data_IF_159388782869
#
_entry.id   IF_159388782869
#
_cell.length_a   1.000
_cell.length_b   1.000
_cell.length_c   1.000
_cell.angle_alpha   90.00
_cell.angle_beta   90.00
_cell.angle_gamma   90.00
#
_symmetry.space_group_name_H-M   'P 1'
#
loop_
_entity.id
_entity.type
_entity.pdbx_description
1 polymer ?
#
# COMPACT_ATOMS: atom_id res chain seq x y z
N UNK A 1 92.79 -57.00 -64.46
CA UNK A 1 92.30 -55.58 -64.62
C UNK A 1 91.15 -55.34 -64.25
N UNK A 2 90.33 -56.08 -63.22
CA UNK A 2 89.03 -56.01 -62.38
C UNK A 2 89.77 -54.82 -61.26
N UNK A 3 90.37 -54.76 -60.85
CA UNK A 3 90.59 -53.24 -59.71
C UNK A 3 90.32 -52.07 -59.58
N UNK A 4 90.66 -51.55 -60.89
CA UNK A 4 90.68 -50.12 -61.91
C UNK A 4 89.46 -49.17 -61.58
N UNK A 5 88.35 -49.94 -61.91
CA UNK A 5 87.17 -49.49 -62.67
C UNK A 5 86.01 -49.76 -61.18
N UNK A 6 86.06 -50.25 -60.33
CA UNK A 6 85.77 -49.78 -58.70
C UNK A 6 85.55 -49.13 -58.14
N UNK A 7 87.31 -48.54 -58.07
CA UNK A 7 86.79 -47.13 -56.70
C UNK A 7 86.79 -45.61 -57.54
N UNK A 8 86.91 -45.97 -59.08
CA UNK A 8 86.39 -44.64 -59.68
C UNK A 8 84.82 -44.51 -59.96
N UNK A 9 83.90 -45.58 -59.84
CA UNK A 9 82.65 -45.97 -59.16
C UNK A 9 82.33 -45.00 -58.13
N UNK A 10 83.22 -45.57 -56.72
CA UNK A 10 82.84 -44.90 -55.78
C UNK A 10 83.05 -43.31 -55.58
N UNK A 11 83.80 -42.60 -56.21
CA UNK A 11 84.53 -41.18 -56.09
C UNK A 11 83.12 -40.56 -56.77
N UNK A 12 82.72 -40.95 -57.65
CA UNK A 12 81.57 -40.63 -58.68
C UNK A 12 80.41 -40.87 -57.99
N UNK A 13 79.94 -41.72 -56.83
CA UNK A 13 78.63 -41.43 -56.00
C UNK A 13 79.11 -40.69 -54.44
N UNK A 14 80.45 -40.72 -54.38
CA UNK A 14 80.46 -39.99 -53.22
C UNK A 14 80.43 -38.10 -53.90
N UNK A 15 81.00 -37.80 -55.19
CA UNK A 15 81.03 -36.51 -55.53
C UNK A 15 79.65 -35.84 -55.63
N UNK A 16 78.65 -36.72 -56.09
CA UNK A 16 77.09 -36.72 -56.58
C UNK A 16 76.43 -36.55 -55.10
N UNK A 17 76.87 -37.45 -54.39
CA UNK A 17 75.92 -37.13 -53.29
C UNK A 17 75.99 -35.97 -52.60
N UNK A 18 77.23 -35.53 -52.61
CA UNK A 18 77.72 -34.04 -52.01
C UNK A 18 76.84 -32.80 -52.36
N UNK A 19 76.56 -33.00 -54.02
CA UNK A 19 75.87 -32.15 -54.77
C UNK A 19 74.60 -31.93 -54.30
N UNK A 20 74.12 -33.36 -53.91
CA UNK A 20 72.60 -33.20 -53.33
C UNK A 20 72.63 -32.87 -52.22
N UNK A 21 73.09 -33.12 -51.03
CA UNK A 21 72.61 -32.54 -50.01
C UNK A 21 72.99 -31.03 -50.08
N UNK A 22 73.77 -30.59 -50.85
CA UNK A 22 73.89 -28.61 -50.85
C UNK A 22 73.02 -28.27 -51.31
N UNK A 23 71.72 -28.87 -52.52
CA UNK A 23 70.59 -28.63 -52.84
C UNK A 23 69.79 -28.48 -51.55
N UNK A 24 69.34 -29.90 -50.84
CA UNK A 24 68.58 -29.62 -49.75
C UNK A 24 68.62 -28.89 -48.99
N UNK A 25 69.68 -28.72 -48.55
CA UNK A 25 70.44 -27.47 -47.42
C UNK A 25 69.78 -26.15 -47.85
N UNK A 26 69.82 -25.41 -49.14
CA UNK A 26 69.38 -24.93 -49.54
C UNK A 26 67.88 -24.46 -49.64
N UNK A 27 67.66 -25.39 -50.33
CA UNK A 27 65.92 -25.56 -50.14
C UNK A 27 64.92 -25.12 -48.71
N UNK A 28 65.57 -25.86 -47.63
CA UNK A 28 65.04 -25.60 -46.23
C UNK A 28 65.32 -24.33 -45.82
N UNK A 29 66.62 -23.84 -46.63
CA UNK A 29 66.93 -22.40 -45.56
C UNK A 29 65.61 -21.69 -46.35
N UNK A 30 65.63 -21.76 -47.38
CA UNK A 30 64.74 -21.44 -48.25
C UNK A 30 63.46 -20.66 -47.77
N UNK A 31 62.61 -22.92 -47.26
CA UNK A 31 61.60 -22.54 -46.88
C UNK A 31 61.59 -21.78 -45.57
N UNK A 32 62.49 -21.85 -44.74
CA UNK A 32 62.46 -21.59 -43.12
C UNK A 32 62.02 -20.32 -43.43
N UNK A 33 63.16 -19.56 -44.20
CA UNK A 33 63.60 -17.78 -44.63
C UNK A 33 61.70 -17.37 -45.04
N UNK A 34 60.95 -18.28 -46.02
CA UNK A 34 60.00 -17.56 -46.03
C UNK A 34 58.29 -18.00 -44.84
N UNK A 35 58.81 -18.86 -44.23
CA UNK A 35 57.96 -19.49 -43.16
C UNK A 35 58.37 -18.45 -42.39
N UNK A 36 59.58 -17.57 -41.97
CA UNK A 36 59.95 -16.44 -40.80
C UNK A 36 59.16 -15.35 -41.29
N UNK A 37 59.06 -15.06 -42.79
CA UNK A 37 58.87 -13.96 -43.58
C UNK A 37 57.11 -13.71 -42.97
N UNK A 38 56.33 -14.91 -43.82
CA UNK A 38 55.27 -15.42 -43.27
C UNK A 38 54.65 -14.92 -41.91
N UNK A 39 55.23 -15.87 -41.20
CA UNK A 39 55.28 -15.88 -39.68
C UNK A 39 55.14 -14.22 -38.97
N UNK A 40 56.53 -13.31 -39.45
CA UNK A 40 56.68 -12.22 -39.25
C UNK A 40 55.24 -11.23 -39.71
N UNK A 41 54.82 -11.20 -41.21
CA UNK A 41 53.41 -10.71 -41.56
C UNK A 41 52.69 -10.63 -40.48
N UNK A 42 52.04 -12.01 -40.56
CA UNK A 42 50.98 -12.04 -40.09
C UNK A 42 50.72 -12.01 -38.93
N UNK A 43 51.92 -12.12 -37.94
CA UNK A 43 52.16 -12.09 -36.43
C UNK A 43 51.53 -10.81 -35.88
N UNK A 44 52.55 -9.70 -36.52
CA UNK A 44 52.50 -8.04 -37.10
C UNK A 44 51.16 -7.24 -37.80
N UNK A 45 50.36 -8.24 -38.44
CA UNK A 45 49.35 -7.81 -38.85
C UNK A 45 47.97 -8.12 -38.57
N UNK A 46 48.23 -9.45 -37.77
CA UNK A 46 46.78 -10.14 -37.48
C UNK A 46 46.59 -9.85 -35.69
N UNK A 47 48.24 -10.67 -34.98
CA UNK A 47 47.78 -11.18 -33.55
C UNK A 47 48.08 -9.82 -32.90
N UNK A 48 49.06 -8.70 -33.22
CA UNK A 48 48.97 -7.85 -32.22
C UNK A 48 47.89 -6.86 -32.57
N UNK A 49 47.42 -6.29 -33.30
CA UNK A 49 46.14 -5.48 -33.13
C UNK A 49 45.05 -6.16 -32.73
N UNK A 50 44.34 -7.37 -32.40
CA UNK A 50 43.86 -8.90 -31.85
C UNK A 50 43.78 -8.48 -30.43
N UNK A 51 45.06 -8.12 -29.64
CA UNK A 51 45.72 -8.69 -28.85
C UNK A 51 45.34 -6.86 -27.67
N UNK A 52 45.60 -5.96 -28.72
CA UNK A 52 45.23 -4.53 -28.11
C UNK A 52 43.39 -4.30 -28.18
N UNK A 53 42.96 -4.64 -28.78
CA UNK A 53 41.33 -4.53 -28.79
C UNK A 53 40.72 -4.87 -27.73
N UNK A 54 41.41 -6.26 -27.08
CA UNK A 54 40.98 -6.46 -26.00
C UNK A 54 40.60 -5.86 -24.37
N UNK A 55 42.03 -5.20 -24.49
CA UNK A 55 42.10 -4.08 -23.13
C UNK A 55 40.99 -3.12 -23.52
N UNK A 56 40.90 -2.27 -24.60
CA UNK A 56 39.88 -1.44 -24.74
C UNK A 56 38.23 -1.95 -24.30
N UNK A 57 37.91 -2.98 -24.78
CA UNK A 57 36.60 -3.85 -24.04
C UNK A 57 36.77 -3.95 -22.45
N UNK A 58 37.55 -4.04 -22.00
CA UNK A 58 38.05 -4.61 -20.65
C UNK A 58 37.36 -2.60 -19.85
N UNK A 59 38.33 -1.85 -20.68
CA UNK A 59 38.43 -0.65 -19.81
C UNK A 59 37.53 0.07 -19.56
N UNK A 60 36.09 -0.18 -20.64
CA UNK A 60 35.17 0.54 -21.23
C UNK A 60 34.06 -0.11 -19.91
N UNK A 61 34.64 -1.73 -19.95
CA UNK A 61 33.74 -3.20 -18.93
C UNK A 61 33.83 -1.91 -17.37
N UNK A 62 34.72 -1.67 -16.93
CA UNK A 62 35.69 -0.71 -15.65
C UNK A 62 35.67 0.31 -15.43
N UNK A 63 34.74 0.86 -16.64
CA UNK A 63 34.10 2.26 -16.54
C UNK A 63 35.27 3.50 -17.07
N UNK A 64 36.14 3.24 -17.51
CA UNK A 64 37.50 4.13 -18.24
C UNK A 64 36.83 4.65 -19.16
N UNK A 65 35.93 5.39 -19.72
CA UNK A 65 35.24 5.55 -20.78
C UNK A 65 36.57 6.70 -21.39
N UNK A 66 36.63 7.44 -20.84
CA UNK A 66 37.69 9.11 -21.51
C UNK A 66 38.92 8.75 -21.75
N UNK A 67 39.80 7.63 -22.00
CA UNK A 67 40.99 7.39 -22.39
C UNK A 67 40.86 7.62 -23.69
N UNK A 68 42.08 8.24 -24.28
CA UNK A 68 41.91 8.81 -25.75
C UNK A 68 42.17 7.40 -26.50
N UNK A 69 41.82 7.20 -27.43
CA UNK A 69 42.48 5.63 -28.20
C UNK A 69 43.74 6.80 -29.16
N UNK A 70 44.47 5.49 -29.16
CA UNK A 70 45.86 5.84 -29.76
C UNK A 70 45.40 6.12 -31.31
N UNK A 71 45.98 7.83 -32.04
CA UNK A 71 45.89 7.76 -33.60
C UNK A 71 46.99 6.71 -34.21
N UNK A 72 46.10 5.53 -34.66
CA UNK A 72 46.59 4.97 -36.14
C UNK A 72 46.90 5.38 -37.47
N UNK A 73 48.07 6.35 -37.90
CA UNK A 73 48.01 6.62 -38.46
C UNK A 73 47.37 5.64 -39.95
N UNK A 74 46.61 6.02 -40.46
CA UNK A 74 46.60 5.53 -42.15
C UNK A 74 45.31 4.56 -42.39
N UNK A 75 44.35 3.81 -41.49
CA UNK A 75 43.72 3.22 -42.21
C UNK A 75 42.02 3.51 -42.42
N UNK A 76 41.26 3.65 -43.06
CA UNK A 76 39.94 4.42 -42.90
C UNK A 76 38.73 3.81 -42.53
N UNK A 77 39.07 2.37 -41.98
CA UNK A 77 38.04 1.78 -41.62
C UNK A 77 38.60 2.14 -40.27
N UNK A 78 39.54 2.25 -39.41
CA UNK A 78 39.79 2.68 -38.16
C UNK A 78 39.33 3.96 -37.57
N UNK A 79 39.49 5.09 -38.00
CA UNK A 79 38.53 6.75 -38.29
C UNK A 79 37.16 6.31 -37.85
N UNK A 80 36.34 4.92 -38.80
CA UNK A 80 35.09 5.07 -38.29
C UNK A 80 34.62 4.00 -37.03
N UNK A 81 35.32 3.64 -36.92
CA UNK A 81 35.69 3.30 -35.14
C UNK A 81 35.74 4.37 -34.02
N UNK A 82 36.29 4.84 -34.49
CA UNK A 82 36.87 6.19 -33.45
C UNK A 82 36.17 6.84 -33.51
N UNK A 83 34.75 7.42 -34.48
CA UNK A 83 33.86 8.05 -34.62
C UNK A 83 32.44 7.38 -33.81
N UNK A 84 32.55 5.93 -33.98
CA UNK A 84 31.51 5.30 -33.30
C UNK A 84 31.49 5.42 -31.86
N UNK A 85 32.99 5.19 -31.52
CA UNK A 85 32.81 4.96 -30.00
C UNK A 85 33.17 6.42 -29.21
N UNK A 86 33.41 8.11 -29.95
CA UNK A 86 32.90 8.74 -29.44
C UNK A 86 31.39 8.88 -29.38
N UNK A 87 30.65 8.39 -30.34
CA UNK A 87 29.24 8.92 -29.93
C UNK A 87 28.55 7.76 -29.30
N UNK A 88 29.37 6.82 -29.06
CA UNK A 88 28.80 5.79 -27.61
C UNK A 88 29.32 6.59 -26.73
N UNK A 89 30.54 6.83 -26.11
CA UNK A 89 30.73 7.71 -25.14
C UNK A 89 30.17 9.10 -24.47
N UNK A 90 29.52 9.67 -25.13
CA UNK A 90 28.35 10.94 -25.34
C UNK A 90 27.35 10.43 -24.96
N UNK A 91 26.75 9.28 -25.60
CA UNK A 91 25.37 8.42 -25.06
C UNK A 91 25.81 8.09 -23.64
N UNK A 92 26.65 7.35 -23.18
CA UNK A 92 26.91 6.69 -21.72
C UNK A 92 27.13 8.14 -20.64
N UNK A 93 28.03 8.95 -21.34
CA UNK A 93 27.97 10.16 -20.42
C UNK A 93 26.66 10.65 -20.62
N UNK A 94 25.78 11.22 -20.92
CA UNK A 94 24.39 11.50 -21.48
C UNK A 94 23.66 10.62 -19.87
N UNK A 95 23.44 9.11 -20.24
CA UNK A 95 22.72 8.74 -19.70
C UNK A 95 23.22 8.40 -18.00
N UNK A 96 24.36 8.72 -17.88
CA UNK A 96 25.00 8.54 -16.54
C UNK A 96 24.31 10.05 -15.47
N UNK A 97 24.58 11.09 -16.36
CA UNK A 97 23.99 12.62 -15.87
C UNK A 97 22.80 12.42 -16.07
N UNK A 98 21.53 11.81 -16.66
CA UNK A 98 20.19 11.38 -16.84
C UNK A 98 19.88 10.54 -15.04
N UNK A 99 20.47 9.41 -15.19
CA UNK A 99 20.78 8.44 -13.71
C UNK A 99 20.80 9.52 -12.57
N UNK A 100 21.96 10.05 -12.41
CA UNK A 100 21.69 10.98 -11.27
C UNK A 100 20.77 12.58 -11.26
N UNK A 101 20.33 12.57 -12.05
CA UNK A 101 19.20 14.01 -12.40
C UNK A 101 18.34 13.02 -11.80
N UNK A 102 17.33 11.84 -12.26
CA UNK A 102 16.36 10.86 -11.53
C UNK A 102 16.84 10.91 -10.15
N UNK A 103 17.83 10.36 -9.62
CA UNK A 103 18.23 10.16 -8.38
C UNK A 103 17.97 11.40 -7.62
N UNK A 104 18.56 12.07 -8.13
CA UNK A 104 18.29 13.42 -7.30
C UNK A 104 16.86 14.20 -7.00
N UNK A 105 16.14 13.89 -8.37
CA UNK A 105 14.64 14.03 -8.23
C UNK A 105 13.76 13.61 -7.13
N UNK A 106 14.42 11.96 -7.50
CA UNK A 106 13.60 10.92 -6.12
C UNK A 106 14.32 11.35 -5.04
N UNK A 107 15.06 11.70 -4.78
CA UNK A 107 15.42 12.65 -3.31
C UNK A 107 15.26 13.20 -2.52
N UNK A 108 15.04 14.57 -3.81
CA UNK A 108 14.35 15.69 -3.32
C UNK A 108 12.27 15.28 -3.53
N UNK A 109 12.00 14.43 -4.27
CA UNK A 109 10.18 14.03 -4.00
C UNK A 109 10.30 13.59 -2.78
N UNK A 110 10.46 12.49 -2.33
CA UNK A 110 10.82 11.82 -1.60
C UNK A 110 10.64 12.67 0.12
N UNK A 111 11.94 13.66 0.52
CA UNK A 111 11.89 14.19 1.03
C UNK A 111 10.64 15.11 1.45
N UNK A 112 10.05 15.25 0.35
CA UNK A 112 9.22 16.42 -0.11
C UNK A 112 7.88 16.26 0.56
N UNK A 113 7.71 14.45 0.22
CA UNK A 113 6.73 13.68 0.80
C UNK A 113 6.79 13.60 1.70
N UNK A 114 7.83 13.13 2.77
CA UNK A 114 7.88 12.36 3.80
C UNK A 114 7.29 13.74 5.00
N UNK A 115 7.83 15.10 4.42
CA UNK A 115 7.29 15.72 5.13
C UNK A 115 6.26 16.71 5.07
N UNK A 116 5.34 16.40 4.20
CA UNK A 116 4.05 16.38 3.79
C UNK A 116 3.06 15.59 4.93
N UNK A 117 3.90 14.28 4.95
CA UNK A 117 3.31 13.02 5.80
C UNK A 117 2.84 13.32 7.22
N UNK A 118 4.42 13.82 7.87
CA UNK A 118 4.86 14.34 8.77
C UNK A 118 3.30 15.45 9.00
N UNK A 119 3.40 16.67 8.78
CA UNK A 119 2.43 17.52 8.51
C UNK A 119 1.29 16.99 8.50
N UNK A 120 0.56 16.02 7.59
CA UNK A 120 -0.66 15.47 7.61
C UNK A 120 -0.82 14.79 8.73
N UNK A 121 -0.12 14.30 9.17
CA UNK A 121 -0.35 13.27 10.24
C UNK A 121 -0.72 14.00 11.33
N UNK A 122 0.04 15.13 11.45
CA UNK A 122 0.16 16.24 12.77
C UNK A 122 -1.51 16.61 12.53
N UNK A 123 -1.66 17.30 11.81
CA UNK A 123 -2.85 18.37 11.30
C UNK A 123 -4.35 17.21 11.43
N UNK A 124 -3.93 15.73 11.24
CA UNK A 124 -4.90 14.92 11.41
C UNK A 124 -5.27 14.48 12.98
N UNK A 125 -3.76 14.34 13.61
CA UNK A 125 -4.24 14.02 15.11
C UNK A 125 -4.91 15.63 16.22
N UNK A 126 -4.37 16.49 15.22
CA UNK A 126 -5.37 17.79 15.97
C UNK A 126 -6.70 17.51 15.58
N UNK A 127 -7.33 17.34 14.56
CA UNK A 127 -8.58 17.41 14.25
C UNK A 127 -9.41 16.24 15.32
N UNK A 128 -8.27 15.01 15.62
CA UNK A 128 -8.98 13.70 15.96
C UNK A 128 -9.23 14.26 17.39
N UNK A 129 -8.11 14.84 17.94
CA UNK A 129 -8.54 15.40 19.69
C UNK A 129 -9.14 16.34 19.82
N UNK A 130 -9.44 17.38 18.07
CA UNK A 130 -10.47 18.21 18.66
C UNK A 130 -12.17 17.91 18.77
N UNK A 131 -12.36 16.66 17.58
CA UNK A 131 -13.35 16.02 17.51
C UNK A 131 -13.56 14.68 19.06
N UNK A 132 -12.83 14.48 19.47
CA UNK A 132 -12.89 13.89 20.28
C UNK A 132 -13.65 14.39 21.60
N UNK A 133 -12.63 15.73 21.91
CA UNK A 133 -12.97 16.85 22.90
C UNK A 133 -14.49 17.07 22.64
N UNK A 134 -14.59 17.54 21.56
CA UNK A 134 -16.13 18.22 20.96
C UNK A 134 -17.51 16.81 21.37
N UNK A 135 -17.29 16.01 21.08
CA UNK A 135 -17.67 14.42 21.56
C UNK A 135 -17.95 14.20 23.10
N UNK A 136 -16.96 14.70 24.05
CA UNK A 136 -17.25 14.29 25.27
C UNK A 136 -18.10 15.41 25.55
N UNK A 137 -17.17 16.65 25.18
CA UNK A 137 -18.13 18.01 25.77
C UNK A 137 -19.84 18.03 25.82
N UNK A 138 -20.26 17.33 24.42
CA UNK A 138 -21.57 17.22 23.96
C UNK A 138 -22.46 16.21 24.93
N UNK A 139 -21.38 14.95 25.21
CA UNK A 139 -22.09 13.91 25.91
C UNK A 139 -22.40 14.28 27.58
N UNK A 140 -21.14 14.79 27.90
CA UNK A 140 -21.07 15.77 29.26
C UNK A 140 -22.46 16.61 29.54
N UNK A 141 -22.41 17.81 28.98
CA UNK A 141 -23.48 18.66 28.64
C UNK A 141 -24.63 17.96 28.68
N UNK A 142 -25.00 17.13 27.82
CA UNK A 142 -26.29 16.28 27.73
C UNK A 142 -26.69 15.89 28.53
N UNK A 143 -25.87 15.03 29.95
CA UNK A 143 -26.42 14.62 31.19
C UNK A 143 -26.70 15.39 32.25
N UNK A 144 -25.56 17.12 32.18
CA UNK A 144 -26.10 18.14 33.13
C UNK A 144 -27.83 18.56 32.63
N UNK A 145 -28.06 18.68 31.52
CA UNK A 145 -29.38 18.86 30.95
C UNK A 145 -30.61 17.86 31.13
N UNK A 146 -29.95 16.63 31.26
CA UNK A 146 -31.26 15.90 31.31
C UNK A 146 -31.89 16.00 32.54
N UNK A 147 -30.87 15.85 33.12
CA UNK A 147 -31.22 15.97 35.17
C UNK A 147 -32.17 17.33 35.63
N UNK A 148 -32.04 18.42 35.33
CA UNK A 148 -32.76 19.60 35.55
C UNK A 148 -34.00 19.13 34.85
N UNK A 149 -33.80 18.77 33.40
CA UNK A 149 -35.16 18.93 32.43
C UNK A 149 -35.76 17.19 32.74
N UNK A 150 -35.78 16.56 33.23
CA UNK A 150 -36.42 15.39 33.94
C UNK A 150 -37.20 15.87 35.56
N UNK A 151 -36.46 16.71 36.00
CA UNK A 151 -37.08 17.55 37.23
C UNK A 151 -38.39 18.48 37.06
N UNK A 152 -38.16 19.35 35.89
CA UNK A 152 -38.63 19.57 34.96
C UNK A 152 -40.16 19.07 34.64
N UNK A 153 -40.02 17.98 33.87
CA UNK A 153 -40.96 17.41 33.30
C UNK A 153 -41.79 16.87 34.67
N UNK A 154 -41.36 15.90 35.56
CA UNK A 154 -42.25 15.67 36.82
C UNK A 154 -43.04 16.34 37.47
N UNK A 155 -42.00 18.02 38.05
CA UNK A 155 -42.86 18.46 38.54
C UNK A 155 -44.39 18.97 37.52
N UNK A 156 -44.31 19.02 36.58
CA UNK A 156 -45.04 19.53 35.73
C UNK A 156 -46.27 18.21 35.82
N UNK A 157 -45.77 17.11 35.36
CA UNK A 157 -46.45 15.80 36.00
C UNK A 157 -47.58 15.80 36.75
N UNK A 158 -47.04 16.15 37.88
CA UNK A 158 -47.64 16.10 39.64
C UNK A 158 -48.30 17.35 39.30
N UNK A 159 -48.22 18.50 38.77
CA UNK A 159 -49.00 19.83 38.66
C UNK A 159 -50.18 19.11 37.86
N UNK A 160 -49.38 18.39 37.27
CA UNK A 160 -51.44 17.90 35.67
C UNK A 160 -51.75 17.25 36.45
N UNK A 161 -51.90 16.60 37.01
CA UNK A 161 -52.82 15.32 38.25
C UNK A 161 -53.33 16.66 39.48
N UNK A 162 -52.98 17.36 39.99
CA UNK A 162 -53.90 18.47 40.23
C UNK A 162 -55.36 19.01 39.63
N UNK A 163 -56.08 18.97 40.60
CA UNK A 163 -57.74 18.70 40.22
C UNK A 163 -58.28 20.43 40.40
N UNK A 164 -57.17 21.11 41.11
CA UNK A 164 -57.28 22.97 41.84
C UNK A 164 -56.44 23.24 40.15
N UNK A 165 -55.93 23.09 40.12
CA UNK A 165 -54.95 23.47 38.29
C UNK A 165 -55.70 22.99 37.28
N UNK A 166 -56.59 22.60 36.94
CA UNK A 166 -57.28 22.10 35.52
C UNK A 166 -57.54 23.07 34.34
N UNK A 167 -57.67 24.39 35.09
CA UNK A 167 -57.63 25.78 34.42
C UNK A 167 -56.26 26.23 33.77
N UNK A 168 -55.03 25.60 34.41
CA UNK A 168 -53.53 25.58 33.28
C UNK A 168 -53.18 24.04 33.04
N UNK A 169 -54.12 23.50 32.36
CA UNK A 169 -54.16 21.94 31.80
C UNK A 169 -53.38 22.06 30.66
N UNK A 170 -53.72 23.30 29.82
CA UNK A 170 -53.34 23.26 28.37
C UNK A 170 -52.10 23.59 28.51
N UNK A 171 -51.58 24.65 29.92
CA UNK A 171 -50.07 25.17 29.73
C UNK A 171 -48.99 24.48 30.21
N UNK A 172 -49.77 23.43 31.55
CA UNK A 172 -49.04 22.08 31.43
C UNK A 172 -48.68 21.18 31.02
N UNK A 173 -49.87 20.87 29.80
CA UNK A 173 -49.37 19.72 28.23
C UNK A 173 -48.45 20.48 27.79
N UNK A 174 -48.44 22.29 26.82
CA UNK A 174 -47.35 22.60 26.31
C UNK A 174 -45.86 22.43 27.03
N UNK A 175 -46.04 22.62 28.51
CA UNK A 175 -44.46 22.42 29.27
C UNK A 175 -44.12 20.93 28.74
N UNK A 176 -44.96 20.16 29.21
CA UNK A 176 -44.62 18.77 28.63
C UNK A 176 -43.78 18.37 27.52
N UNK A 177 -44.81 18.81 26.43
CA UNK A 177 -44.57 18.15 25.02
C UNK A 177 -43.63 19.09 24.76
N UNK A 178 -42.87 20.28 24.95
CA UNK A 178 -41.60 20.80 25.07
C UNK A 178 -41.19 20.61 25.33
N UNK A 179 -40.78 20.12 26.59
CA UNK A 179 -39.85 19.52 27.42
C UNK A 179 -39.27 17.91 26.48
N UNK A 180 -40.36 17.06 26.36
CA UNK A 180 -40.49 16.17 25.74
C UNK A 180 -39.67 16.29 24.17
N UNK A 181 -40.32 17.12 23.41
CA UNK A 181 -39.37 17.44 21.91
C UNK A 181 -38.14 18.02 22.20
N UNK A 182 -37.60 18.62 23.70
CA UNK A 182 -36.64 19.12 23.43
C UNK A 182 -35.26 18.00 23.89
N UNK A 183 -35.96 16.62 24.64
CA UNK A 183 -35.20 15.64 24.99
C UNK A 183 -34.56 15.01 23.59
N UNK A 184 -35.94 14.63 22.95
CA UNK A 184 -35.56 14.33 21.43
C UNK A 184 -34.39 14.91 20.39
N UNK A 185 -34.26 16.22 20.79
CA UNK A 185 -33.26 17.17 19.65
C UNK A 185 -32.21 16.76 20.72
N UNK A 186 -32.15 16.94 21.88
CA UNK A 186 -30.46 16.57 22.09
C UNK A 186 -30.73 15.36 22.14
N UNK A 187 -31.13 14.54 22.35
CA UNK A 187 -30.63 12.59 22.24
C UNK A 187 -30.30 12.40 20.46
N UNK A 188 -30.93 13.46 19.78
CA UNK A 188 -30.00 13.52 18.42
C UNK A 188 -29.27 13.57 18.23
N UNK A 189 -29.32 15.02 18.57
CA UNK A 189 -27.47 15.46 18.72
C UNK A 189 -26.69 14.54 19.23
N UNK A 190 -27.14 13.98 20.34
CA UNK A 190 -25.44 13.38 20.76
C UNK A 190 -25.66 12.08 19.75
N UNK A 191 -26.10 11.39 19.30
CA UNK A 191 -26.23 10.03 18.50
C UNK A 191 -25.20 10.68 17.17
N UNK A 192 -25.83 12.06 16.43
CA UNK A 192 -25.02 12.25 15.80
C UNK A 192 -23.25 12.71 15.80
N UNK A 193 -23.53 12.96 16.96
CA UNK A 193 -21.70 13.37 18.13
C UNK A 193 -21.27 12.05 18.12
N UNK A 194 -21.83 11.49 18.54
CA UNK A 194 -21.32 9.70 18.54
C UNK A 194 -20.69 8.41 17.84
N UNK A 195 -21.62 8.95 16.32
CA UNK A 195 -21.45 8.34 15.13
C UNK A 195 -20.47 9.22 14.24
N UNK A 196 -19.92 10.64 14.55
CA UNK A 196 -18.61 11.65 14.01
C UNK A 196 -17.73 10.81 14.97
N UNK A 197 -17.78 10.82 16.03
CA UNK A 197 -16.19 10.14 16.62
C UNK A 197 -16.33 8.68 16.51
N UNK A 198 -16.84 8.39 15.49
CA UNK A 198 -16.32 6.23 14.56
C UNK A 198 -17.25 5.79 15.98
N UNK A 199 -18.41 5.79 16.34
CA UNK A 199 -19.34 4.72 17.12
C UNK A 199 -18.97 4.35 18.58
N UNK A 200 -17.84 4.94 19.03
CA UNK A 200 -17.27 3.88 20.16
C UNK A 200 -18.16 4.19 20.83
N UNK A 201 -19.22 5.01 21.11
CA UNK A 201 -19.52 5.90 22.17
C UNK A 201 -21.32 5.00 22.03
N UNK A 202 -21.57 4.55 20.90
CA UNK A 202 -23.39 3.97 21.05
C UNK A 202 -22.97 2.58 21.52
N UNK A 203 -23.19 2.57 23.01
CA UNK A 203 -23.02 1.74 23.79
C UNK A 203 -24.97 0.94 23.23
N UNK A 204 -24.96 -0.38 22.39
CA UNK A 204 -25.74 -0.71 22.47
C UNK A 204 -26.28 -2.00 23.54
N UNK A 205 -26.58 -1.89 24.11
CA UNK A 205 -26.88 -2.26 25.26
C UNK A 205 -27.39 -3.96 24.65
N UNK A 206 -26.67 -4.73 25.34
CA UNK A 206 -26.84 -6.33 25.62
C UNK A 206 -27.88 -6.79 26.62
N UNK A 207 -28.99 -6.54 26.55
CA UNK A 207 -29.76 -7.36 27.68
C UNK A 207 -31.37 -7.86 27.09
N UNK A 208 -31.59 -8.96 28.52
CA UNK A 208 -32.68 -9.83 27.80
C UNK A 208 -33.94 -8.97 27.87
N UNK A 209 -34.68 -8.87 26.60
CA UNK A 209 -35.94 -8.12 26.54
C UNK A 209 -37.05 -9.23 25.86
N UNK A 210 -38.48 -9.06 26.49
CA UNK A 210 -39.67 -9.85 25.91
C UNK A 210 -40.06 -8.78 24.18
N UNK A 211 -39.78 -9.19 23.23
CA UNK A 211 -40.57 -8.85 21.92
C UNK A 211 -42.02 -8.31 21.95
N UNK A 212 -42.53 -9.14 22.15
CA UNK A 212 -43.78 -8.99 22.85
C UNK A 212 -44.49 -7.48 23.34
N UNK A 213 -43.89 -7.34 24.45
CA UNK A 213 -44.24 -6.12 25.08
C UNK A 213 -43.60 -4.45 24.16
N UNK A 214 -42.72 -4.86 23.75
CA UNK A 214 -42.23 -3.82 23.20
C UNK A 214 -42.56 -3.70 22.03
N UNK A 215 -42.99 -4.36 21.18
CA UNK A 215 -43.60 -3.81 19.77
C UNK A 215 -45.10 -3.68 20.11
N UNK A 216 -45.74 -4.02 21.49
CA UNK A 216 -46.81 -3.32 21.85
C UNK A 216 -46.97 -1.71 22.32
N UNK A 217 -45.97 -1.66 23.49
CA UNK A 217 -45.36 -0.58 23.47
C UNK A 217 -45.16 0.68 22.24
N UNK A 218 -45.02 0.51 21.50
CA UNK A 218 -43.88 0.77 19.88
C UNK A 218 -45.22 1.69 19.44
N UNK A 219 -46.16 0.28 19.49
CA UNK A 219 -47.51 0.11 18.76
C UNK A 219 -48.49 1.66 19.19
N UNK A 220 -48.06 1.92 20.56
CA UNK A 220 -49.04 2.51 21.74
C UNK A 220 -48.66 3.59 21.47
N UNK A 221 -47.48 4.19 21.67
CA UNK A 221 -46.40 4.84 21.00
C UNK A 221 -46.79 5.52 19.59
N UNK A 222 -46.94 4.97 18.44
CA UNK A 222 -47.09 5.22 17.27
C UNK A 222 -48.86 5.29 16.81
N UNK A 223 -49.82 4.53 17.73
CA UNK A 223 -51.45 5.41 18.05
C UNK A 223 -51.73 6.43 17.71
N UNK A 224 -50.80 7.47 18.74
CA UNK A 224 -50.87 8.49 18.91
C UNK A 224 -51.13 9.58 17.37
N UNK A 225 -49.84 9.06 16.38
CA UNK A 225 -49.62 9.74 15.34
C UNK A 225 -50.52 9.20 14.57
N UNK A 226 -51.56 8.24 14.58
CA UNK A 226 -51.79 7.99 13.69
C UNK A 226 -53.69 7.79 13.53
N UNK A 227 -54.18 8.80 14.76
CA UNK A 227 -55.41 9.30 15.36
C UNK A 227 -55.59 10.00 14.12
N UNK A 228 -56.98 9.85 13.46
CA UNK A 228 -57.57 10.63 12.59
C UNK A 228 -57.05 10.65 10.77
N UNK A 229 -56.25 9.40 10.33
CA UNK A 229 -55.96 9.53 9.46
C UNK A 229 -56.26 7.89 9.16
N UNK A 230 -56.16 7.58 8.13
CA UNK A 230 -57.53 6.00 6.95
C UNK A 230 -56.18 4.90 7.59
N UNK A 231 -55.59 5.13 7.91
CA UNK A 231 -54.15 4.25 8.45
C UNK A 231 -54.64 3.08 9.76
N UNK A 232 -54.96 1.96 9.40
CA UNK A 232 -54.75 0.75 10.52
C UNK A 232 -53.23 0.07 11.19
N UNK A 233 -52.95 0.20 12.32
CA UNK A 233 -51.54 -0.62 13.20
C UNK A 233 -52.11 -1.59 13.44
N UNK A 234 -51.21 -2.60 12.69
CA UNK A 234 -51.65 -4.28 13.21
C UNK A 234 -50.57 -4.86 13.44
N UNK A 235 -50.09 -5.56 14.35
CA UNK A 235 -49.23 -6.42 14.85
C UNK A 235 -49.48 -8.20 14.65
N UNK A 236 -48.00 -9.16 14.14
CA UNK A 236 -48.63 -10.17 13.92
C UNK A 236 -47.02 -11.17 14.22
N UNK A 237 -47.09 -11.68 15.83
CA UNK A 237 -45.77 -12.20 16.49
C UNK A 237 -46.03 -13.75 16.26
N UNK A 238 -45.10 -14.58 15.53
CA UNK A 238 -44.56 -15.77 15.09
C UNK A 238 -45.05 -16.49 16.35
N UNK A 239 -45.11 -17.82 16.53
CA UNK A 239 -45.05 -18.19 17.83
C UNK A 239 -43.71 -18.84 18.07
N UNK A 240 -42.80 -18.90 17.40
CA UNK A 240 -41.54 -19.70 17.21
C UNK A 240 -40.74 -18.23 17.68
N UNK A 241 -41.43 -17.04 17.94
CA UNK A 241 -40.73 -16.06 18.07
C UNK A 241 -39.93 -16.85 20.11
N UNK A 242 -38.85 -16.50 20.51
CA UNK A 242 -38.50 -16.96 21.80
C UNK A 242 -39.20 -15.39 22.85
N UNK A 243 -39.76 -15.91 23.62
CA UNK A 243 -40.24 -15.05 24.88
C UNK A 243 -39.22 -14.06 25.38
N UNK A 244 -38.00 -14.03 25.52
CA UNK A 244 -36.81 -13.30 25.67
C UNK A 244 -35.79 -12.82 25.06
N UNK A 245 -35.33 -11.66 24.04
CA UNK A 245 -34.02 -12.00 23.28
C UNK A 245 -33.05 -11.17 23.79
N UNK A 246 -31.88 -11.50 23.27
CA UNK A 246 -31.22 -10.30 23.98
C UNK A 246 -30.75 -9.08 23.20
N UNK A 247 -30.50 -8.02 23.21
CA UNK A 247 -30.49 -6.85 22.29
C UNK A 247 -30.69 -5.56 23.46
N UNK A 248 -30.55 -4.52 22.39
CA UNK A 248 -30.91 -2.84 23.04
C UNK A 248 -32.45 -2.98 22.81
N UNK A 249 -33.25 -2.73 24.24
CA UNK A 249 -34.21 -3.19 24.15
C UNK A 249 -34.72 -1.01 23.40
N UNK A 250 -34.24 -0.34 24.01
CA UNK A 250 -34.15 1.17 23.86
C UNK A 250 -34.94 0.97 22.42
N UNK A 251 -36.51 1.55 22.62
CA UNK A 251 -37.39 2.18 21.30
C UNK A 251 -36.52 3.31 20.50
N UNK A 252 -36.17 3.39 19.35
CA UNK A 252 -35.66 4.58 18.53
C UNK A 252 -36.06 5.93 18.95
N UNK A 253 -36.91 6.22 19.82
CA UNK A 253 -38.02 7.73 19.71
C UNK A 253 -37.72 7.83 21.26
N UNK A 254 -37.34 6.85 22.34
CA UNK A 254 -37.77 7.14 23.88
C UNK A 254 -36.59 6.41 24.91
N UNK A 255 -35.83 6.58 25.50
CA UNK A 255 -35.17 5.83 26.79
C UNK A 255 -36.13 6.51 28.09
N UNK A 256 -37.01 5.39 28.40
CA UNK A 256 -37.29 4.91 29.74
C UNK A 256 -37.64 3.62 30.06
N UNK A 257 -36.76 3.01 31.04
CA UNK A 257 -37.00 1.61 31.44
C UNK A 257 -36.40 1.60 32.50
N UNK A 258 -37.65 1.93 33.64
CA UNK A 258 -37.43 1.43 35.43
C UNK A 258 -37.21 0.40 35.86
N UNK A 259 -36.47 0.22 36.80
CA UNK A 259 -35.93 -1.73 36.75
C UNK A 259 -37.39 -2.72 37.20
N UNK A 260 -37.45 -3.83 36.92
CA UNK A 260 -38.27 -4.59 36.98
C UNK A 260 -37.52 -5.69 38.22
N UNK A 261 -37.86 -5.29 39.66
CA UNK A 261 -36.94 -6.26 40.67
C UNK A 261 -37.87 -7.36 40.50
N UNK A 262 -37.23 -7.97 40.06
CA UNK A 262 -37.56 -9.84 40.85
C UNK A 262 -36.38 -10.90 40.08
N UNK A 263 -35.23 -11.07 40.39
CA UNK A 263 -34.99 -12.28 39.81
C UNK A 263 -34.96 -13.74 40.15
N UNK A 264 -35.14 -14.39 39.28
CA UNK A 264 -35.16 -16.41 39.79
C UNK A 264 -33.60 -16.25 38.69
N UNK A 265 -32.84 -17.22 39.07
CA UNK A 265 -31.71 -17.58 38.78
C UNK A 265 -32.09 -18.92 37.62
N UNK A 266 -31.89 -18.36 36.35
CA UNK A 266 -31.88 -19.34 35.48
C UNK A 266 -30.24 -19.71 34.72
N UNK A 267 -30.66 -21.19 34.77
CA UNK A 267 -29.35 -21.68 34.54
C UNK A 267 -29.07 -21.37 33.11
N UNK A 268 -27.96 -21.26 32.91
CA UNK A 268 -27.18 -21.18 31.19
C UNK A 268 -27.58 -22.75 30.64
N UNK A 269 -28.17 -22.92 29.78
CA UNK A 269 -28.01 -24.11 28.33
C UNK A 269 -27.36 -23.77 27.31
N UNK A 270 -25.98 -23.88 27.38
CA UNK A 270 -25.31 -23.54 26.00
C UNK A 270 -26.00 -24.38 24.84
N UNK A 271 -26.49 -23.58 23.83
CA UNK A 271 -26.87 -24.22 22.56
C UNK A 271 -25.66 -24.51 21.60
N UNK A 272 -25.73 -25.18 21.62
CA UNK A 272 -24.00 -25.82 19.99
C UNK A 272 -25.31 -25.47 19.06
N UNK A 273 -24.74 -24.79 18.00
CA UNK A 273 -25.19 -24.83 16.78
C UNK A 273 -24.32 -25.93 15.86
N UNK A 274 -24.58 -27.23 15.23
CA UNK A 274 -24.03 -27.49 14.18
C UNK A 274 -23.54 -26.99 12.77
N UNK A 275 -22.68 -27.25 12.50
CA UNK A 275 -22.15 -26.65 11.28
C UNK A 275 -22.28 -26.96 9.97
#
# INVERSE_FOLDING_TARGET
>A
MSCAISTGWHIWKKASARGQYSLLLLGIVSLCALILILWRVVYRSVTRPLAEQTQVLQRLLDGDIDSPFPETAGVRELDTIGRLMDAFRSSVHALNRHREQLAAQVKARTAELQELVIEHRQARAEAEKASQAKSAFLAAMSHEIRTPLYGILGTAQLLADNPALNAQRDDLRAITDSGESLLTILNDILDYSAIEAGGKNVSVSDEPFEPRPLLESTLQLMSGRVKGRPIRLATEIADDVPTALMGDPRPYSSGHYQPVEQRPAFHRRRVHYPA
#
